data_IF_664412248588
#
_entry.id   IF_664412248588
#
_cell.length_a   1.000
_cell.length_b   1.000
_cell.length_c   1.000
_cell.angle_alpha   90.00
_cell.angle_beta   90.00
_cell.angle_gamma   90.00
#
_symmetry.space_group_name_H-M   'P 1'
#
loop_
_entity.id
_entity.type
_entity.pdbx_description
1 polymer ?
#
# COMPACT_ATOMS: atom_id res chain seq x y z
N UNK A 1 -19.24 3.32 2.76
CA UNK A 1 -18.66 2.03 3.13
C UNK A 1 -17.77 2.08 3.77
N UNK A 2 -17.07 1.57 5.11
CA UNK A 2 -15.96 2.28 5.82
C UNK A 2 -15.25 1.20 5.42
N UNK A 3 -13.72 1.68 4.92
CA UNK A 3 -12.34 0.94 4.58
C UNK A 3 -11.70 0.67 5.74
N UNK A 4 -11.82 1.65 7.00
CA UNK A 4 -11.15 1.08 8.19
C UNK A 4 -10.90 -0.35 8.60
N UNK A 5 -9.98 -0.78 8.50
CA UNK A 5 -9.67 -2.47 9.46
C UNK A 5 -9.97 -3.57 7.87
N UNK A 6 -10.04 -2.69 7.35
CA UNK A 6 -10.53 -3.95 5.78
C UNK A 6 -9.14 -4.04 4.74
N UNK A 7 -9.08 -5.29 4.51
CA UNK A 7 -7.92 -4.97 3.52
C UNK A 7 -8.14 -4.91 1.94
N UNK A 8 -7.36 -4.06 0.92
CA UNK A 8 -7.14 -4.00 -0.06
C UNK A 8 -6.54 -4.52 -0.87
N UNK A 9 -6.81 -5.38 -2.08
CA UNK A 9 -5.40 -5.80 -2.85
C UNK A 9 -5.48 -4.58 -4.31
N UNK A 10 -4.35 -4.42 -4.71
CA UNK A 10 -3.99 -3.20 -5.57
C UNK A 10 -3.15 -3.88 -6.56
N UNK A 11 -3.52 -3.77 -7.94
CA UNK A 11 -2.52 -4.66 -9.12
C UNK A 11 -2.01 -2.88 -9.44
N UNK A 12 -0.83 -3.01 -9.67
CA UNK A 12 0.23 -1.46 -9.93
C UNK A 12 -0.13 -0.92 -9.07
N UNK A 13 -0.23 -0.63 -7.68
CA UNK A 13 -0.07 0.40 -6.73
C UNK A 13 1.06 0.63 -6.39
N UNK A 14 2.13 0.33 -7.05
CA UNK A 14 3.26 1.44 -6.72
C UNK A 14 3.58 2.45 -7.36
N UNK A 15 2.61 2.68 -8.59
CA UNK A 15 2.62 3.66 -9.51
C UNK A 15 1.50 4.70 -10.14
N UNK A 16 1.79 5.99 -10.38
CA UNK A 16 0.79 6.27 -10.75
C UNK A 16 -0.63 6.64 -10.14
N UNK A 17 -1.82 6.22 -10.63
CA UNK A 17 -3.16 6.45 -9.96
C UNK A 17 -3.51 4.82 -8.76
N UNK A 18 -2.15 4.78 -9.25
CA UNK A 18 -2.16 3.06 -7.87
C UNK A 18 -1.42 3.41 -6.81
N UNK A 19 -0.81 4.31 -6.94
CA UNK A 19 -0.22 5.02 -5.66
C UNK A 19 -1.12 5.74 -4.95
N UNK A 20 -1.88 6.90 -5.83
CA UNK A 20 -2.75 7.22 -4.79
C UNK A 20 -4.17 6.71 -4.26
N UNK A 21 -4.04 5.65 -4.91
CA UNK A 21 -5.44 5.06 -4.15
C UNK A 21 -5.01 4.24 -2.81
N UNK A 22 -3.58 3.38 -3.24
CA UNK A 22 -3.04 3.11 -1.86
C UNK A 22 -2.83 4.02 -0.66
N UNK A 23 -2.45 5.42 -1.17
CA UNK A 23 -1.97 6.22 -0.35
C UNK A 23 -3.67 6.55 0.77
N UNK A 24 -4.11 6.74 -0.34
CA UNK A 24 -5.84 6.94 0.23
C UNK A 24 -6.28 6.15 1.22
N UNK A 25 -6.12 4.78 0.68
CA UNK A 25 -6.59 3.76 1.54
C UNK A 25 -6.19 3.48 2.75
N UNK A 26 -4.81 3.57 2.55
CA UNK A 26 -4.01 3.43 3.86
C UNK A 26 -4.26 4.72 4.82
N UNK A 27 -4.34 6.31 4.07
CA UNK A 27 -5.11 6.68 5.50
C UNK A 27 -6.48 7.25 5.84
N UNK A 28 -7.38 6.31 5.16
CA UNK A 28 -8.47 5.93 5.50
C UNK A 28 -8.58 4.28 6.83
N UNK A 29 -7.46 4.49 7.10
CA UNK A 29 -7.20 2.89 7.54
C UNK A 29 -7.23 1.40 7.29
N UNK A 30 -7.41 1.78 5.87
CA UNK A 30 -7.47 0.44 5.44
C UNK A 30 -5.81 -0.49 5.07
N UNK A 31 -6.07 -2.06 5.34
CA UNK A 31 -5.14 -2.46 5.22
C UNK A 31 -4.47 -2.59 3.62
N UNK A 32 -3.34 -2.42 2.77
CA UNK A 32 -3.71 -2.59 1.80
C UNK A 32 -2.22 -3.20 1.01
N UNK A 33 -2.47 -4.27 0.34
CA UNK A 33 -1.36 -5.00 -0.61
C UNK A 33 -1.32 -4.41 -1.81
N UNK A 34 0.02 -4.02 -2.41
CA UNK A 34 0.25 -3.67 -3.78
C UNK A 34 1.10 -4.67 -4.24
N UNK A 35 0.38 -5.18 -5.43
CA UNK A 35 1.65 -6.03 -6.29
C UNK A 35 1.61 -5.34 -7.73
N UNK A 36 3.08 -5.85 -7.82
CA UNK A 36 3.76 -5.24 -8.75
C UNK A 36 5.10 -6.06 -10.05
N UNK A 37 5.24 -5.30 -10.99
CA UNK A 37 5.92 -7.02 -11.68
C UNK A 37 7.39 -6.16 -11.89
N UNK A 38 7.75 -4.96 -12.52
CA UNK A 38 8.82 -4.25 -12.66
C UNK A 38 9.15 -3.63 -11.21
N UNK A 39 8.56 -2.63 -10.91
CA UNK A 39 8.86 -1.32 -9.74
C UNK A 39 8.97 -1.59 -8.20
N UNK A 40 9.69 -2.78 -7.87
CA UNK A 40 10.29 -2.90 -6.71
C UNK A 40 10.63 -1.65 -5.84
N UNK A 41 11.61 -0.86 -6.37
CA UNK A 41 11.69 0.57 -5.54
C UNK A 41 10.77 1.54 -5.49
N UNK A 42 9.72 1.77 -6.89
CA UNK A 42 8.28 2.40 -6.35
C UNK A 42 7.54 2.00 -5.27
N UNK A 43 7.53 0.60 -5.47
CA UNK A 43 6.67 0.03 -4.18
C UNK A 43 7.60 0.35 -2.60
N UNK A 44 8.77 0.21 -2.73
CA UNK A 44 9.55 0.54 -1.65
C UNK A 44 9.42 1.52 -1.24
N UNK A 45 9.17 2.69 -1.95
CA UNK A 45 9.37 4.08 -1.96
C UNK A 45 8.02 4.94 -1.32
N UNK A 46 6.92 3.63 -2.15
CA UNK A 46 5.64 4.29 -1.20
C UNK A 46 5.24 3.49 -0.20
N UNK A 47 6.10 1.96 0.29
CA UNK A 47 5.76 1.44 1.25
C UNK A 47 6.42 2.17 2.58
N UNK A 48 7.84 3.27 2.04
CA UNK A 48 8.67 3.73 2.89
C UNK A 48 8.11 4.98 3.41
N UNK A 49 7.41 5.82 2.42
CA UNK A 49 7.20 7.25 2.85
C UNK A 49 6.33 7.09 3.77
N UNK A 50 5.18 6.21 4.18
CA UNK A 50 4.13 5.69 5.53
C UNK A 50 5.21 5.07 6.82
N UNK A 51 6.66 4.90 6.79
CA UNK A 51 7.78 4.93 7.87
C UNK A 51 7.35 5.74 8.61
N UNK A 52 7.12 7.25 8.18
CA UNK A 52 7.97 9.16 8.76
C UNK A 52 6.59 9.11 9.64
N UNK A 53 5.53 8.61 9.29
CA UNK A 53 4.22 9.59 9.87
C UNK A 53 2.88 8.33 10.68
N UNK A 54 3.30 6.71 10.81
CA UNK A 54 2.41 6.14 11.40
C UNK A 54 2.89 5.15 12.47
N UNK A 55 3.56 5.83 13.49
CA UNK A 55 4.23 5.56 14.82
C UNK A 55 3.01 5.57 15.44
N UNK A 56 2.25 4.03 16.32
CA UNK A 56 2.08 4.48 17.49
C UNK A 56 0.12 4.48 17.81
N UNK A 57 -0.38 3.77 17.39
CA UNK A 57 -1.57 2.88 17.76
C UNK A 57 -2.27 1.58 17.44
N UNK A 58 -2.53 0.75 18.30
CA UNK A 58 -3.04 -0.62 18.04
C UNK A 58 -3.55 -0.92 16.76
N UNK A 59 -4.02 -0.27 15.69
CA UNK A 59 -4.85 -0.85 14.51
C UNK A 59 -3.94 -0.28 13.17
N UNK A 60 -2.81 -0.31 13.16
CA UNK A 60 -1.79 0.27 11.92
C UNK A 60 -2.14 -0.31 10.26
N UNK A 61 -2.92 0.28 9.41
CA UNK A 61 -3.16 0.22 8.35
C UNK A 61 -1.60 -0.39 7.76
N UNK A 62 -0.91 -1.25 7.25
CA UNK A 62 -0.03 -2.01 6.78
C UNK A 62 -0.31 -1.82 5.61
N UNK A 63 0.78 -1.43 4.60
CA UNK A 63 1.17 -1.97 3.15
C UNK A 63 2.09 -2.84 2.92
N UNK A 64 1.63 -3.76 2.12
CA UNK A 64 2.54 -4.58 2.24
C UNK A 64 3.01 -4.69 0.32
N UNK A 65 3.77 -4.51 -0.01
CA UNK A 65 4.55 -5.24 -1.86
C UNK A 65 4.70 -6.80 -1.96
N UNK A 66 4.15 -7.18 -3.23
CA UNK A 66 4.59 -8.10 -3.59
C UNK A 66 4.81 -8.09 -4.87
N UNK A 67 6.05 -9.24 -5.27
CA UNK A 67 6.17 -9.00 -6.75
C UNK A 67 5.80 -10.03 -7.54
N UNK A 68 5.05 -9.31 -8.56
CA UNK A 68 4.45 -11.01 -9.44
C UNK A 68 5.39 -11.12 -10.33
N UNK A 69 5.80 -12.43 -10.34
CA UNK A 69 6.76 -13.06 -11.30
C UNK A 69 5.93 -13.70 -12.33
N UNK A 70 6.82 -12.97 -13.35
CA UNK A 70 6.41 -13.43 -15.14
C UNK A 70 6.67 -14.57 -15.04
N UNK A 71 5.73 -15.95 -15.27
CA UNK A 71 6.41 -16.93 -15.67
C UNK A 71 6.46 -17.26 -16.89
#
# INVERSE_FOLDING_TARGET
>A
MNPKGKTALITGGAVRVGKAITLALAQAGANVVINYHSSSTAAEETTGLKKAGYESSKNKPVIVGARQSAH
#
